data_IF_100574474943
#
_entry.id   IF_100574474943
#
_cell.length_a   1.000
_cell.length_b   1.000
_cell.length_c   1.000
_cell.angle_alpha   90.00
_cell.angle_beta   90.00
_cell.angle_gamma   90.00
#
_symmetry.space_group_name_H-M   'P 1'
#
loop_
_entity.id
_entity.type
_entity.pdbx_description
1 polymer ?
#
# COMPACT_ATOMS: atom_id res chain seq x y z
N UNK A 1 14.93 78.73 -37.19
CA UNK A 1 15.97 79.37 -36.95
C UNK A 1 17.20 78.19 -36.44
N UNK A 2 18.03 77.76 -37.12
CA UNK A 2 19.10 78.45 -38.08
C UNK A 2 20.29 78.50 -36.64
N UNK A 3 21.06 77.61 -36.70
CA UNK A 3 22.68 77.83 -37.25
C UNK A 3 23.45 77.16 -35.80
N UNK A 4 24.63 77.03 -36.18
CA UNK A 4 25.90 76.42 -36.81
C UNK A 4 26.92 76.03 -36.04
N UNK A 5 27.57 74.73 -35.97
CA UNK A 5 28.76 74.22 -36.04
C UNK A 5 30.02 75.17 -35.74
N UNK A 6 30.52 74.74 -35.02
CA UNK A 6 32.43 74.70 -35.22
C UNK A 6 33.16 73.06 -34.70
N UNK A 7 33.55 72.57 -35.48
CA UNK A 7 34.30 71.42 -35.41
C UNK A 7 36.02 72.14 -34.63
N UNK A 8 36.88 70.97 -34.06
CA UNK A 8 38.25 70.91 -34.06
C UNK A 8 38.63 70.82 -33.44
N UNK A 9 38.89 69.48 -32.57
CA UNK A 9 40.27 68.95 -33.51
C UNK A 9 41.90 68.81 -31.75
N UNK A 10 41.93 67.47 -31.76
CA UNK A 10 42.67 67.09 -30.74
C UNK A 10 43.15 65.95 -30.20
N UNK A 11 43.89 65.06 -30.95
CA UNK A 11 44.52 63.37 -30.36
C UNK A 11 45.21 63.80 -29.49
N UNK A 12 44.76 62.40 -28.50
CA UNK A 12 44.64 62.03 -27.39
C UNK A 12 44.67 60.68 -27.58
N UNK A 13 45.26 59.56 -27.93
CA UNK A 13 45.00 57.94 -27.70
C UNK A 13 45.41 57.91 -26.28
N UNK A 14 44.36 57.54 -25.66
CA UNK A 14 45.26 56.75 -24.30
C UNK A 14 44.02 55.40 -24.65
N UNK A 15 44.57 53.99 -24.89
CA UNK A 15 44.54 52.95 -24.45
C UNK A 15 44.24 52.43 -23.08
N UNK A 16 42.86 52.44 -22.70
CA UNK A 16 42.74 51.77 -21.11
C UNK A 16 42.13 50.48 -21.66
N UNK A 17 43.24 49.64 -21.61
CA UNK A 17 42.73 48.22 -21.25
C UNK A 17 42.45 47.58 -20.18
N UNK A 18 40.94 48.03 -20.11
CA UNK A 18 39.85 47.55 -18.89
C UNK A 18 39.51 46.45 -19.14
N UNK A 19 40.74 45.28 -18.46
CA UNK A 19 41.11 43.52 -18.01
C UNK A 19 39.87 43.89 -17.36
N UNK A 20 38.31 43.29 -17.90
CA UNK A 20 36.84 42.79 -17.43
C UNK A 20 37.33 41.27 -17.15
N UNK A 21 37.83 41.13 -15.88
CA UNK A 21 37.97 39.39 -15.65
C UNK A 21 36.30 38.83 -15.93
N UNK A 22 35.34 39.00 -16.76
CA UNK A 22 34.33 38.12 -16.73
C UNK A 22 34.45 36.85 -15.33
N UNK A 23 34.35 36.96 -14.70
CA UNK A 23 33.99 35.81 -13.66
C UNK A 23 33.00 34.79 -14.67
N UNK A 24 33.54 34.21 -15.43
CA UNK A 24 32.89 33.04 -15.49
C UNK A 24 32.04 32.36 -14.86
N UNK A 25 30.78 32.47 -13.78
CA UNK A 25 30.25 31.53 -13.24
C UNK A 25 30.20 30.41 -14.73
N UNK A 26 30.65 29.29 -14.15
CA UNK A 26 30.39 28.15 -14.85
C UNK A 26 28.77 27.93 -14.15
N UNK A 27 28.02 28.07 -14.77
CA UNK A 27 26.74 27.95 -15.29
C UNK A 27 26.93 25.83 -15.62
N UNK A 28 26.60 25.37 -15.00
CA UNK A 28 26.34 23.65 -15.25
C UNK A 28 25.55 23.60 -16.08
N UNK A 29 25.78 23.49 -17.68
CA UNK A 29 24.96 23.13 -18.66
C UNK A 29 24.43 21.72 -18.32
N UNK A 30 22.90 21.63 -17.98
CA UNK A 30 22.32 20.56 -17.55
C UNK A 30 23.04 19.77 -19.11
N UNK A 31 23.57 18.45 -18.77
CA UNK A 31 24.18 17.73 -20.21
C UNK A 31 22.37 17.33 -21.23
N UNK A 32 22.34 18.35 -22.04
CA UNK A 32 21.74 17.29 -22.80
C UNK A 32 21.43 15.82 -23.44
N UNK A 33 20.32 15.01 -23.28
CA UNK A 33 19.60 13.46 -23.32
C UNK A 33 20.41 12.99 -24.52
N UNK A 34 21.40 13.85 -25.56
CA UNK A 34 21.29 13.57 -27.08
C UNK A 34 21.79 12.04 -27.45
N UNK A 35 22.45 11.44 -26.78
CA UNK A 35 22.97 9.95 -26.94
C UNK A 35 22.13 8.73 -25.93
N UNK A 36 21.85 7.29 -26.72
CA UNK A 36 21.43 7.02 -26.33
C UNK A 36 22.24 6.66 -24.36
N UNK A 37 23.51 6.66 -24.39
CA UNK A 37 24.00 6.37 -23.34
C UNK A 37 23.72 7.47 -22.10
N UNK A 38 23.44 8.58 -22.29
CA UNK A 38 22.92 9.57 -21.41
C UNK A 38 21.53 9.47 -21.20
N UNK A 39 20.87 8.98 -21.99
CA UNK A 39 19.28 8.61 -21.87
C UNK A 39 19.41 7.53 -20.99
N UNK A 40 19.82 6.77 -21.21
CA UNK A 40 19.95 5.39 -20.13
C UNK A 40 20.38 5.48 -18.76
N UNK A 41 21.91 6.31 -18.91
CA UNK A 41 22.13 6.69 -17.45
C UNK A 41 21.11 7.72 -16.85
N UNK A 42 20.26 8.36 -17.17
CA UNK A 42 19.15 9.36 -16.38
C UNK A 42 18.66 8.08 -16.15
N UNK A 43 17.77 8.05 -16.62
CA UNK A 43 16.84 6.52 -16.68
C UNK A 43 17.16 5.95 -15.34
N UNK A 44 18.31 5.37 -15.35
CA UNK A 44 18.81 4.54 -14.16
C UNK A 44 18.70 5.76 -12.79
N UNK A 45 19.18 6.70 -13.19
CA UNK A 45 19.56 7.78 -11.77
C UNK A 45 18.26 7.82 -11.39
N UNK A 46 16.79 8.26 -12.25
CA UNK A 46 15.86 8.40 -12.00
C UNK A 46 14.99 7.54 -11.14
N UNK A 47 15.06 6.13 -11.66
CA UNK A 47 14.93 4.98 -11.04
C UNK A 47 15.62 4.26 -9.54
N UNK A 48 17.05 4.81 -9.50
CA UNK A 48 17.40 5.07 -8.18
C UNK A 48 16.49 5.37 -7.32
N UNK A 49 16.86 7.26 -7.57
CA UNK A 49 16.09 7.99 -6.86
C UNK A 49 14.88 7.46 -6.51
N UNK A 50 13.52 7.43 -7.39
CA UNK A 50 12.30 6.49 -6.63
C UNK A 50 12.80 5.47 -5.49
N UNK A 51 13.67 4.68 -5.65
CA UNK A 51 13.68 3.96 -4.52
C UNK A 51 14.34 4.43 -3.56
N UNK A 52 15.12 5.07 -3.54
CA UNK A 52 16.20 5.75 -2.51
C UNK A 52 14.89 7.24 -1.85
N UNK A 53 13.87 7.59 -2.39
CA UNK A 53 13.11 8.67 -2.09
C UNK A 53 11.90 7.73 -1.05
N UNK A 54 12.58 7.65 0.63
CA UNK A 54 11.68 6.99 1.64
C UNK A 54 11.09 7.96 2.90
N UNK A 55 10.18 8.13 2.94
CA UNK A 55 9.64 8.82 4.64
C UNK A 55 11.16 8.33 5.32
N UNK A 56 11.63 9.48 5.72
CA UNK A 56 12.66 9.62 6.86
C UNK A 56 13.70 9.23 6.61
N UNK A 57 14.48 9.22 5.33
CA UNK A 57 15.69 9.15 4.68
C UNK A 57 16.15 10.61 3.82
N UNK A 58 17.17 11.56 4.69
CA UNK A 58 17.39 12.33 4.73
C UNK A 58 18.77 11.91 4.10
N UNK A 59 19.01 12.31 2.13
CA UNK A 59 20.36 11.85 1.63
C UNK A 59 20.86 13.45 1.13
N UNK A 60 22.26 13.56 1.52
CA UNK A 60 23.19 14.52 0.46
C UNK A 60 23.82 13.82 -0.63
N UNK A 61 22.95 14.75 -1.90
CA UNK A 61 22.72 13.91 -3.22
C UNK A 61 24.06 14.13 -3.53
N UNK A 62 25.08 15.27 -3.46
CA UNK A 62 26.74 15.21 -3.89
C UNK A 62 27.81 14.52 -3.25
N UNK A 63 27.29 13.81 -2.01
CA UNK A 63 28.16 12.93 -1.70
C UNK A 63 27.81 11.21 -1.66
N UNK A 64 26.08 11.72 -2.04
CA UNK A 64 25.39 10.23 -2.83
C UNK A 64 25.80 9.57 -4.20
N UNK A 65 26.23 10.99 -4.81
CA UNK A 65 26.53 10.80 -6.35
C UNK A 65 28.42 10.47 -6.37
N UNK A 66 29.04 11.18 -5.45
CA UNK A 66 30.29 10.78 -4.91
C UNK A 66 30.41 8.71 -4.59
N UNK A 67 29.91 8.64 -3.78
CA UNK A 67 29.52 7.25 -3.41
C UNK A 67 29.71 6.33 -4.76
N UNK A 68 28.50 6.39 -5.33
CA UNK A 68 27.98 6.16 -6.78
C UNK A 68 29.26 5.98 -7.59
N UNK A 69 30.16 7.42 -7.54
CA UNK A 69 31.07 7.34 -8.69
C UNK A 69 32.46 6.17 -8.33
N UNK A 70 32.86 6.43 -6.88
CA UNK A 70 33.88 5.67 -6.32
C UNK A 70 33.50 4.24 -6.20
N UNK A 71 32.01 3.58 -6.15
CA UNK A 71 31.56 2.68 -6.47
C UNK A 71 31.75 2.05 -7.92
N UNK A 72 31.58 2.60 -8.87
CA UNK A 72 31.82 2.27 -10.45
C UNK A 72 33.74 2.43 -10.54
N UNK A 73 34.03 2.91 -10.24
CA UNK A 73 36.15 3.36 -10.14
C UNK A 73 36.70 2.11 -9.75
N UNK A 74 35.96 2.11 -8.64
CA UNK A 74 37.07 0.81 -7.95
C UNK A 74 37.94 1.27 -7.22
N UNK A 75 38.13 2.97 -7.05
CA UNK A 75 38.49 3.58 -5.92
C UNK A 75 38.57 2.83 -4.76
N UNK A 76 39.40 3.68 -3.79
CA UNK A 76 39.69 3.33 -2.20
C UNK A 76 38.49 4.24 -1.62
N UNK A 77 37.72 3.52 -1.75
CA UNK A 77 36.32 4.06 -0.62
C UNK A 77 36.56 5.23 0.59
N UNK A 78 35.93 5.96 0.63
CA UNK A 78 36.03 6.96 1.67
C UNK A 78 35.37 6.40 3.51
N UNK A 79 35.04 5.32 3.22
CA UNK A 79 34.52 4.60 4.73
C UNK A 79 35.24 3.42 4.34
N UNK A 80 35.69 2.19 5.47
CA UNK A 80 36.01 1.21 5.04
C UNK A 80 34.54 0.02 4.79
N UNK A 81 34.80 -1.07 4.84
CA UNK A 81 33.59 -2.17 4.72
C UNK A 81 32.97 -2.43 5.52
N UNK A 82 33.74 -2.41 7.04
CA UNK A 82 33.13 -2.51 8.14
C UNK A 82 31.49 -1.08 8.64
N UNK A 83 32.74 0.11 8.13
CA UNK A 83 31.90 1.51 8.22
C UNK A 83 30.57 1.25 7.54
N UNK A 84 30.79 0.77 6.49
CA UNK A 84 29.61 0.86 5.29
C UNK A 84 28.76 -0.01 6.17
N UNK A 85 29.09 -1.19 6.30
CA UNK A 85 28.31 -2.28 7.05
C UNK A 85 27.33 -1.52 8.48
N UNK A 86 28.09 -1.32 9.16
CA UNK A 86 27.46 -0.81 10.40
C UNK A 86 26.50 0.83 9.76
N UNK A 87 26.53 1.46 9.22
CA UNK A 87 26.42 2.98 9.05
C UNK A 87 24.74 2.15 8.39
N UNK A 88 24.77 1.26 7.28
CA UNK A 88 23.61 0.88 6.72
C UNK A 88 22.64 -0.12 7.71
N UNK A 89 23.18 -1.02 8.28
CA UNK A 89 22.40 -1.74 9.55
C UNK A 89 21.79 -0.82 10.32
N UNK A 90 22.74 0.26 11.42
CA UNK A 90 21.86 1.58 11.86
C UNK A 90 20.61 1.95 10.91
N UNK A 91 20.67 2.60 9.89
CA UNK A 91 19.74 3.19 9.00
C UNK A 91 18.87 2.58 8.70
N UNK A 92 18.61 1.05 8.90
CA UNK A 92 17.67 0.24 8.56
C UNK A 92 17.16 -0.08 10.01
N UNK A 93 17.86 -0.13 11.22
CA UNK A 93 17.07 -0.31 12.07
C UNK A 93 16.64 0.84 12.25
N UNK A 94 16.75 2.02 12.03
CA UNK A 94 15.99 3.56 12.54
C UNK A 94 14.96 3.17 11.66
N UNK A 95 14.99 3.22 10.84
CA UNK A 95 13.76 2.84 9.71
C UNK A 95 12.78 1.68 10.56
N UNK A 96 13.36 0.49 10.48
CA UNK A 96 12.49 -0.25 11.29
C UNK A 96 11.51 0.00 12.83
N UNK A 97 12.14 0.66 13.69
CA UNK A 97 11.95 1.53 14.32
C UNK A 97 10.89 2.47 14.59
N UNK A 98 11.26 3.22 13.20
CA UNK A 98 10.40 4.14 13.09
C UNK A 98 8.82 4.10 12.40
N UNK A 99 8.90 2.82 11.72
CA UNK A 99 7.78 2.08 10.50
C UNK A 99 6.95 1.39 12.31
N UNK A 100 7.52 0.68 13.12
CA UNK A 100 7.21 0.27 14.35
C UNK A 100 6.05 0.60 14.85
N UNK A 101 7.10 2.37 15.35
CA UNK A 101 6.32 3.29 16.30
C UNK A 101 4.98 3.89 15.02
N UNK A 102 5.23 4.06 13.78
CA UNK A 102 4.00 4.41 13.16
C UNK A 102 2.93 3.46 13.26
N UNK A 103 3.39 2.22 13.27
CA UNK A 103 2.14 1.12 12.76
C UNK A 103 1.41 1.09 14.43
N UNK A 104 2.01 1.35 15.36
CA UNK A 104 1.81 1.15 16.77
C UNK A 104 0.77 2.69 17.12
N UNK A 105 1.04 3.63 16.43
CA UNK A 105 -0.04 4.71 16.79
C UNK A 105 -1.08 4.53 15.75
N UNK A 106 -0.90 4.22 14.62
CA UNK A 106 -1.98 4.10 13.80
C UNK A 106 -2.87 2.99 14.75
N UNK A 107 -2.85 1.81 15.05
CA UNK A 107 -2.75 0.98 15.52
C UNK A 107 -3.98 1.02 17.21
N UNK A 108 -3.14 2.39 18.03
CA UNK A 108 -4.41 2.94 19.17
C UNK A 108 -5.08 3.54 18.73
N UNK A 109 -5.02 4.23 17.81
CA UNK A 109 -5.54 5.35 16.68
C UNK A 109 -7.46 4.44 16.86
N UNK A 110 -7.09 3.51 15.84
CA UNK A 110 -8.10 2.86 15.25
C UNK A 110 -8.85 1.63 16.04
N UNK A 111 -7.55 1.58 17.53
CA UNK A 111 -8.87 1.18 18.15
C UNK A 111 -9.73 1.77 19.30
N UNK A 112 -9.21 3.43 19.95
CA UNK A 112 -10.00 3.93 20.20
C UNK A 112 -11.15 4.33 19.40
N UNK A 113 -10.94 5.13 18.67
CA UNK A 113 -11.91 4.93 17.37
C UNK A 113 -13.24 3.64 17.40
N UNK A 114 -12.90 2.55 17.07
CA UNK A 114 -13.42 1.40 16.97
C UNK A 114 -14.10 1.46 18.75
N UNK A 115 -13.81 1.41 19.51
CA UNK A 115 -14.16 1.04 20.69
C UNK A 115 -15.60 2.50 20.95
N UNK A 116 -15.37 3.58 20.36
CA UNK A 116 -16.03 4.39 20.53
C UNK A 116 -17.32 4.31 19.89
N UNK A 117 -17.17 4.54 18.44
CA UNK A 117 -17.75 3.90 17.44
C UNK A 117 -18.82 2.88 18.00
N UNK A 118 -18.20 1.80 18.02
CA UNK A 118 -18.99 0.46 18.49
C UNK A 118 -20.14 0.65 19.88
N UNK A 119 -19.40 1.56 20.70
CA UNK A 119 -20.04 1.89 21.77
C UNK A 119 -21.34 2.99 21.22
N UNK A 120 -21.50 3.78 20.92
CA UNK A 120 -22.04 5.08 20.16
C UNK A 120 -23.53 3.93 19.66
N UNK A 121 -22.78 3.15 18.46
CA UNK A 121 -23.74 2.51 17.45
C UNK A 121 -24.61 1.36 18.19
N UNK A 122 -24.29 0.71 19.59
CA UNK A 122 -24.64 -0.33 20.22
C UNK A 122 -26.36 0.26 20.70
N UNK A 123 -26.42 2.00 21.06
CA UNK A 123 -27.57 2.18 21.17
C UNK A 123 -28.52 2.85 19.93
N UNK A 124 -27.78 2.85 19.03
CA UNK A 124 -28.94 2.53 17.81
C UNK A 124 -30.15 1.64 17.20
N UNK A 125 -30.73 2.49 16.97
CA UNK A 125 -32.48 1.69 16.40
C UNK A 125 -31.80 0.60 15.91
N UNK A 126 -32.66 -0.64 16.11
CA UNK A 126 -32.55 -2.06 15.93
C UNK A 126 -30.84 -2.42 15.51
N UNK A 127 -30.13 -2.20 16.27
CA UNK A 127 -28.67 -2.56 16.52
C UNK A 127 -28.76 -3.73 17.19
N UNK A 128 -28.27 -5.25 17.41
CA UNK A 128 -28.03 -6.04 18.09
C UNK A 128 -27.19 -6.35 18.36
N UNK A 129 -25.84 -6.20 19.57
CA UNK A 129 -25.06 -6.48 19.82
C UNK A 129 -24.64 -7.96 20.63
N UNK A 130 -23.87 -8.63 20.21
CA UNK A 130 -23.58 -10.62 20.18
C UNK A 130 -22.65 -10.06 22.08
N UNK A 131 -22.45 -11.30 22.48
CA UNK A 131 -21.68 -11.06 23.99
C UNK A 131 -20.51 -11.29 23.26
N UNK A 132 -19.68 -11.67 22.02
CA UNK A 132 -18.45 -11.69 21.41
C UNK A 132 -18.35 -10.63 20.91
N UNK A 133 -18.92 -9.49 21.04
CA UNK A 133 -18.97 -7.67 20.39
C UNK A 133 -19.03 -7.14 19.22
N UNK A 134 -19.36 -8.38 18.92
CA UNK A 134 -20.17 -8.06 16.88
C UNK A 134 -21.59 -7.59 16.98
N UNK A 135 -21.38 -6.59 16.80
CA UNK A 135 -22.68 -5.70 16.72
C UNK A 135 -23.46 -6.13 14.66
N UNK A 136 -25.16 -6.23 14.73
CA UNK A 136 -25.41 -6.23 12.87
C UNK A 136 -26.58 -5.42 12.89
N UNK A 137 -27.32 -5.10 11.90
CA UNK A 137 -28.63 -4.02 12.03
C UNK A 137 -29.30 -5.38 10.84
N UNK A 138 -30.36 -5.87 11.06
CA UNK A 138 -30.74 -6.26 10.10
C UNK A 138 -31.85 -5.41 9.17
N UNK A 139 -31.42 -4.95 7.44
CA UNK A 139 -31.62 -4.47 6.61
C UNK A 139 -33.23 -4.98 5.93
N UNK A 140 -32.80 -6.18 5.82
CA UNK A 140 -33.59 -7.16 4.90
C UNK A 140 -33.66 -8.62 6.20
N UNK A 141 -34.98 -9.16 6.46
CA UNK A 141 -35.06 -10.07 7.06
C UNK A 141 -35.26 -11.20 5.80
N UNK A 142 -34.51 -12.52 6.09
CA UNK A 142 -34.81 -13.54 5.08
C UNK A 142 -35.67 -14.34 5.54
N UNK A 143 -35.64 -15.56 5.34
CA UNK A 143 -37.05 -17.15 5.14
C UNK A 143 -36.22 -18.27 4.92
N UNK A 144 -35.08 -18.01 4.57
CA UNK A 144 -34.19 -19.22 4.08
C UNK A 144 -33.36 -20.00 5.26
N UNK A 145 -32.98 -20.86 4.93
CA UNK A 145 -32.01 -22.28 5.89
C UNK A 145 -30.94 -21.14 6.20
N UNK A 146 -30.11 -21.20 7.60
CA UNK A 146 -29.03 -20.85 8.13
C UNK A 146 -27.99 -21.25 7.77
N UNK A 147 -27.12 -21.09 7.46
CA UNK A 147 -25.86 -21.69 7.22
C UNK A 147 -25.01 -22.19 8.33
N UNK A 148 -24.21 -23.78 7.92
CA UNK A 148 -23.73 -24.37 8.54
C UNK A 148 -22.34 -23.92 9.07
N UNK A 149 -21.36 -24.65 9.76
CA UNK A 149 -20.24 -24.52 9.72
C UNK A 149 -19.14 -24.61 8.17
N UNK A 150 -19.86 -25.88 7.97
CA UNK A 150 -19.37 -27.33 6.91
C UNK A 150 -20.22 -26.73 5.23
N UNK A 151 -20.74 -25.46 5.34
CA UNK A 151 -21.55 -25.07 4.13
C UNK A 151 -20.63 -23.66 3.66
N UNK A 152 -21.08 -24.01 2.45
CA UNK A 152 -20.57 -22.67 1.33
C UNK A 152 -21.29 -21.37 0.93
N UNK A 153 -21.47 -20.48 1.40
CA UNK A 153 -22.50 -19.63 0.95
C UNK A 153 -22.21 -18.66 -0.41
N UNK A 154 -22.92 -18.39 -0.89
CA UNK A 154 -22.72 -16.85 -2.02
C UNK A 154 -23.43 -16.14 -1.69
N UNK A 155 -22.87 -15.13 -1.43
CA UNK A 155 -23.06 -13.52 -0.87
C UNK A 155 -22.82 -12.63 -1.57
N UNK A 156 -23.79 -11.34 -2.11
CA UNK A 156 -23.19 -10.08 -2.04
C UNK A 156 -22.69 -9.43 -1.01
N UNK A 157 -21.74 -8.36 -1.39
CA UNK A 157 -21.43 -7.89 -0.08
C UNK A 157 -20.75 -6.57 -0.62
N UNK A 158 -20.61 -5.08 0.74
CA UNK A 158 -19.82 -4.33 0.65
C UNK A 158 -19.03 -3.92 1.98
N UNK A 159 -17.51 -4.07 1.95
CA UNK A 159 -17.09 -3.45 2.90
C UNK A 159 -16.20 -2.50 3.08
N UNK A 160 -16.85 -1.14 4.01
CA UNK A 160 -16.22 0.04 4.52
C UNK A 160 -15.55 0.16 5.74
N UNK A 161 -14.46 0.79 5.78
CA UNK A 161 -13.95 1.45 7.12
C UNK A 161 -15.35 2.12 7.85
N UNK A 162 -14.73 2.70 9.07
CA UNK A 162 -15.45 3.36 9.85
C UNK A 162 -16.20 5.16 9.17
N UNK A 163 -15.15 5.38 8.58
CA UNK A 163 -14.55 6.69 8.05
C UNK A 163 -15.80 6.69 6.48
N UNK A 164 -16.56 5.54 5.97
CA UNK A 164 -17.12 5.16 5.16
C UNK A 164 -16.29 5.07 3.82
N UNK A 165 -15.02 4.59 4.08
CA UNK A 165 -14.03 4.24 3.17
C UNK A 165 -14.42 3.03 2.18
N UNK A 166 -14.52 2.66 0.99
CA UNK A 166 -15.21 1.07 0.67
C UNK A 166 -13.60 0.86 0.48
N UNK A 167 -13.05 -0.70 0.65
CA UNK A 167 -12.44 -1.25 0.72
C UNK A 167 -12.29 -2.77 0.04
N UNK A 168 -13.52 -3.02 0.06
CA UNK A 168 -13.57 -4.50 -1.18
C UNK A 168 -15.41 -4.44 -1.09
N UNK A 169 -15.99 -4.42 -2.64
CA UNK A 169 -17.17 -4.86 -2.79
C UNK A 169 -17.12 -6.04 -3.95
N UNK A 170 -18.47 -6.69 -3.47
CA UNK A 170 -18.54 -7.94 -4.74
C UNK A 170 -19.68 -7.00 -5.86
N UNK A 171 -20.48 -6.09 -5.69
CA UNK A 171 -20.91 -5.24 -6.55
C UNK A 171 -20.01 -4.57 -7.61
N UNK A 172 -19.07 -4.11 -7.35
CA UNK A 172 -18.26 -3.60 -8.35
C UNK A 172 -17.92 -4.14 -9.55
N UNK A 173 -17.29 -5.76 -8.64
CA UNK A 173 -17.00 -6.81 -9.59
C UNK A 173 -18.11 -7.27 -10.34
N UNK A 174 -19.32 -6.65 -10.52
CA UNK A 174 -21.06 -7.08 -10.99
C UNK A 174 -21.34 -8.66 -11.03
N UNK A 175 -20.71 -9.75 -9.72
CA UNK A 175 -21.21 -10.85 -9.21
C UNK A 175 -20.99 -11.19 -8.02
N UNK A 176 -21.71 -11.79 -7.29
CA UNK A 176 -22.08 -12.19 -6.44
C UNK A 176 -20.28 -13.25 -5.47
N UNK A 177 -20.21 -13.25 -4.69
CA UNK A 177 -18.65 -14.28 -4.15
C UNK A 177 -19.24 -15.15 -3.51
N UNK A 178 -18.51 -16.43 -3.41
CA UNK A 178 -18.66 -17.89 -2.80
C UNK A 178 -17.59 -17.90 -1.75
N UNK A 179 -18.04 -17.93 -0.88
CA UNK A 179 -17.08 -18.39 0.71
C UNK A 179 -17.40 -19.95 1.41
N UNK A 180 -16.89 -20.78 1.77
CA UNK A 180 -16.69 -21.40 2.88
C UNK A 180 -16.99 -20.63 4.06
N UNK A 181 -18.04 -20.94 5.33
CA UNK A 181 -18.37 -19.93 6.73
C UNK A 181 -17.28 -20.56 7.54
N UNK A 182 -16.36 -21.41 7.20
CA UNK A 182 -15.51 -21.85 7.96
C UNK A 182 -14.13 -21.10 7.63
N UNK A 183 -14.11 -20.39 6.20
CA UNK A 183 -12.84 -19.49 5.79
C UNK A 183 -13.24 -17.98 6.04
N UNK A 184 -13.76 -17.67 6.35
CA UNK A 184 -13.75 -16.07 6.62
C UNK A 184 -13.80 -15.81 7.74
N UNK A 185 -13.51 -14.39 8.12
CA UNK A 185 -13.48 -13.63 9.77
C UNK A 185 -14.51 -14.00 10.61
N UNK A 186 -13.68 -14.31 11.89
CA UNK A 186 -14.70 -14.82 13.26
C UNK A 186 -16.37 -14.51 13.31
N UNK A 187 -16.07 -12.64 12.88
CA UNK A 187 -17.10 -11.77 12.62
C UNK A 187 -18.25 -12.07 12.05
N UNK A 188 -18.09 -12.29 10.54
CA UNK A 188 -18.37 -12.61 9.49
C UNK A 188 -19.36 -14.18 9.80
N UNK A 189 -18.24 -15.25 10.30
CA UNK A 189 -18.80 -16.86 10.23
C UNK A 189 -20.22 -16.75 11.51
N UNK A 190 -19.70 -16.04 12.66
CA UNK A 190 -21.01 -15.99 13.93
C UNK A 190 -22.26 -15.32 12.80
N UNK A 191 -21.94 -14.25 12.31
CA UNK A 191 -23.28 -13.78 11.42
C UNK A 191 -23.94 -14.12 10.23
N UNK A 192 -23.05 -15.36 9.68
CA UNK A 192 -23.83 -15.86 8.53
C UNK A 192 -24.56 -17.44 9.38
N UNK A 193 -24.22 -17.54 10.35
CA UNK A 193 -24.60 -18.73 11.07
C UNK A 193 -26.20 -18.18 11.91
N UNK A 194 -26.47 -16.69 11.64
CA UNK A 194 -27.56 -16.48 12.14
C UNK A 194 -28.48 -16.30 11.14
N UNK A 195 -27.50 -15.74 9.83
CA UNK A 195 -28.40 -15.39 8.50
C UNK A 195 -29.39 -15.88 8.42
N UNK A 196 -30.34 -16.18 7.81
CA UNK A 196 -31.54 -16.94 7.15
C UNK A 196 -30.99 -16.33 5.45
N UNK A 197 -31.23 -17.31 4.57
CA UNK A 197 -30.89 -16.98 3.13
C UNK A 197 -31.94 -16.29 2.75
N UNK A 198 -31.41 -15.20 2.03
CA UNK A 198 -32.48 -13.87 1.32
C UNK A 198 -32.32 -12.47 2.40
N UNK A 199 -32.07 -12.69 3.44
CA UNK A 199 -31.54 -11.84 4.20
C UNK A 199 -30.57 -10.77 3.83
N UNK A 200 -30.61 -9.14 4.20
CA UNK A 200 -29.19 -8.30 4.07
C UNK A 200 -29.53 -7.91 5.71
N UNK A 201 -27.88 -7.64 6.00
CA UNK A 201 -27.46 -7.55 7.46
C UNK A 201 -26.18 -6.86 6.81
N UNK A 202 -26.40 -5.13 8.23
CA UNK A 202 -25.82 -4.53 8.14
C UNK A 202 -24.46 -4.93 9.49
N UNK A 203 -23.31 -5.63 9.27
CA UNK A 203 -22.70 -6.25 10.46
C UNK A 203 -21.58 -4.96 11.13
N UNK A 204 -20.80 -4.41 12.09
CA UNK A 204 -20.17 -3.96 12.61
C UNK A 204 -19.29 -4.54 13.29
N UNK A 205 -17.89 -5.29 12.84
CA UNK A 205 -16.98 -6.08 13.00
C UNK A 205 -15.88 -5.27 13.70
N UNK A 206 -15.63 -5.89 15.55
CA UNK A 206 -14.75 -5.16 16.07
C UNK A 206 -13.49 -6.09 15.57
N UNK A 207 -12.31 -5.33 15.65
CA UNK A 207 -10.94 -5.57 15.19
C UNK A 207 -10.39 -6.97 15.53
N UNK A 208 -10.89 -7.44 16.68
CA UNK A 208 -10.47 -8.62 17.06
C UNK A 208 -11.62 -10.19 16.14
N UNK A 209 -12.50 -9.47 16.23
CA UNK A 209 -13.13 -10.53 14.74
C UNK A 209 -13.35 -10.33 13.21
N UNK A 210 -12.37 -9.58 12.89
CA UNK A 210 -11.83 -9.43 11.98
C UNK A 210 -10.15 -9.79 11.55
N UNK A 211 -9.61 -8.35 11.65
CA UNK A 211 -7.94 -9.15 11.01
C UNK A 211 -6.96 -8.89 12.23
N UNK A 212 -7.14 -8.25 13.47
CA UNK A 212 -6.95 -7.66 14.78
C UNK A 212 -5.73 -6.93 14.04
N UNK A 213 -4.45 -7.01 14.65
CA UNK A 213 -3.47 -5.83 14.62
C UNK A 213 -2.87 -6.19 13.22
N UNK A 214 -2.84 -7.12 12.24
CA UNK A 214 -2.48 -7.07 10.78
C UNK A 214 -2.93 -5.96 10.24
N UNK A 215 -2.04 -4.89 9.30
CA UNK A 215 -1.88 -4.16 8.22
C UNK A 215 -2.52 -5.17 6.96
N UNK A 216 -3.40 -4.80 6.63
CA UNK A 216 -4.00 -5.18 4.49
C UNK A 216 -3.70 -4.46 3.88
N UNK A 217 -2.63 -4.39 2.80
CA UNK A 217 -2.12 -3.68 1.35
C UNK A 217 -3.72 -3.72 0.97
N UNK A 218 -4.18 -2.29 0.05
CA UNK A 218 -4.97 -2.21 -0.83
C UNK A 218 -5.46 -3.63 -1.96
N UNK A 219 -6.04 -4.46 -1.69
CA UNK A 219 -6.08 -5.75 -3.25
C UNK A 219 -6.05 -4.70 -4.57
N UNK A 220 -5.11 -5.38 -5.25
CA UNK A 220 -4.81 -4.92 -7.28
C UNK A 220 -4.55 -3.59 -7.24
N UNK A 221 -4.13 -2.42 -5.98
CA UNK A 221 -3.51 -1.34 -6.38
C UNK A 221 -4.94 -0.19 -6.47
N UNK A 222 -6.68 -1.07 -6.12
CA UNK A 222 -7.51 -0.58 -6.42
C UNK A 222 -8.67 -0.97 -5.09
N UNK A 223 -8.53 0.33 -3.68
CA UNK A 223 -9.52 0.40 -2.11
C UNK A 223 -8.11 0.78 -1.40
N UNK A 224 -8.35 0.89 -0.18
CA UNK A 224 -7.91 1.27 1.01
C UNK A 224 -7.89 0.13 1.91
N UNK A 225 -6.46 0.39 2.03
CA UNK A 225 -5.39 -0.37 3.14
C UNK A 225 -6.26 -0.53 4.61
N UNK A 226 -6.57 -1.37 4.85
CA UNK A 226 -7.03 -1.56 6.48
C UNK A 226 -5.97 -1.72 7.37
N UNK A 227 -6.10 -0.82 7.95
CA UNK A 227 -5.04 -0.49 8.81
C UNK A 227 -4.95 -1.62 10.38
N UNK A 228 -3.92 -1.84 10.81
CA UNK A 228 -3.94 -2.08 12.10
C UNK A 228 -5.45 -2.01 13.22
N UNK A 229 -6.08 -2.99 13.75
CA UNK A 229 -6.69 -3.02 14.85
C UNK A 229 -8.10 -2.34 14.24
N UNK A 230 -8.37 -1.85 13.29
CA UNK A 230 -9.23 -0.88 12.65
C UNK A 230 -10.73 -1.99 12.30
N UNK A 231 -11.88 -1.22 13.47
CA UNK A 231 -13.35 -1.81 13.54
C UNK A 231 -13.51 -1.57 11.23
N UNK A 232 -14.27 -2.63 11.47
CA UNK A 232 -15.19 -2.85 10.02
C UNK A 232 -16.41 -2.84 9.56
N UNK A 233 -17.06 -2.27 8.89
CA UNK A 233 -18.22 -1.95 8.64
C UNK A 233 -18.77 -3.08 7.03
N UNK A 234 -19.87 -4.12 6.77
CA UNK A 234 -19.71 -4.82 6.20
C UNK A 234 -21.61 -4.62 5.93
N UNK A 235 -22.02 -4.74 4.45
CA UNK A 235 -23.71 -5.24 4.19
C UNK A 235 -23.02 -6.41 3.82
N UNK A 236 -23.93 -7.31 4.29
CA UNK A 236 -24.00 -8.57 3.93
C UNK A 236 -25.46 -9.16 3.35
N UNK A 237 -25.59 -9.65 2.08
CA UNK A 237 -27.10 -9.94 1.72
C UNK A 237 -26.34 -11.64 1.16
N UNK A 238 -27.01 -12.46 2.15
CA UNK A 238 -27.19 -13.69 1.66
C UNK A 238 -28.07 -14.34 0.78
N UNK A 239 -27.55 -14.49 -0.41
CA UNK A 239 -28.46 -15.10 -1.64
C UNK A 239 -28.57 -16.11 -1.53
N UNK A 240 -27.24 -17.25 -1.09
CA UNK A 240 -27.91 -18.99 -1.21
C UNK A 240 -26.55 -19.70 -0.75
N UNK A 241 -27.55 -21.01 0.04
CA UNK A 241 -25.80 -21.86 0.66
C UNK A 241 -26.12 -22.84 -0.70
N UNK A 242 -24.42 -23.18 -0.98
CA UNK A 242 -24.21 -23.52 -1.63
C UNK A 242 -23.44 -25.18 -1.39
N UNK A 243 -23.96 -26.58 -2.05
CA UNK A 243 -23.48 -27.58 -1.69
C UNK A 243 -21.85 -27.58 -1.43
N UNK A 244 -21.14 -28.11 -0.64
CA UNK A 244 -20.21 -28.48 -0.14
C UNK A 244 -19.06 -28.54 -1.65
N UNK A 245 -18.06 -28.16 -2.01
CA UNK A 245 -17.13 -28.26 -3.34
C UNK A 245 -17.24 -29.30 -3.09
N UNK A 246 -17.66 -30.26 -4.10
CA UNK A 246 -17.49 -32.06 -3.96
C UNK A 246 -15.79 -31.79 -4.28
N UNK A 247 -15.26 -32.16 -3.34
CA UNK A 247 -13.35 -32.57 -3.64
C UNK A 247 -13.56 -33.70 -4.72
N UNK A 248 -12.56 -32.42 -5.75
CA UNK A 248 -11.80 -33.00 -6.67
C UNK A 248 -11.35 -34.50 -6.32
N UNK A 249 -12.41 -35.88 -6.66
CA UNK A 249 -11.86 -37.42 -6.16
C UNK A 249 -10.48 -37.00 -6.92
N UNK A 250 -9.50 -37.18 -5.75
CA UNK A 250 -7.84 -37.58 -6.13
C UNK A 250 -8.48 -39.42 -7.07
N UNK A 251 -8.47 -38.82 -8.54
CA UNK A 251 -8.18 -39.72 -9.33
C UNK A 251 -7.29 -40.80 -8.95
N UNK A 252 -7.31 -42.28 -8.85
CA UNK A 252 -6.54 -42.97 -8.36
C UNK A 252 -5.45 -42.97 -9.17
N UNK A 253 -4.22 -42.52 -8.53
CA UNK A 253 -2.93 -42.90 -8.68
C UNK A 253 -2.98 -44.63 -9.68
N UNK A 254 -2.43 -43.84 -11.21
CA UNK A 254 -2.44 -45.91 -11.66
C UNK A 254 -1.32 -46.82 -11.33
N UNK A 255 -2.22 -47.87 -11.33
CA UNK A 255 -1.31 -49.05 -10.83
C UNK A 255 -0.52 -49.30 -11.95
N UNK A 256 0.87 -49.42 -10.90
CA UNK A 256 2.44 -49.60 -12.27
C UNK A 256 2.05 -50.98 -12.46
N UNK A 257 2.21 -50.96 -13.68
CA UNK A 257 2.55 -52.73 -14.30
C UNK A 257 3.49 -53.19 -13.48
N UNK A 258 3.52 -54.24 -12.55
CA UNK A 258 4.95 -55.00 -12.52
C UNK A 258 5.13 -55.50 -13.97
N UNK A 259 6.49 -55.53 -14.35
CA UNK A 259 7.32 -56.22 -15.15
C UNK A 259 7.62 -57.36 -15.35
N UNK A 260 7.41 -58.42 -15.63
CA UNK A 260 7.72 -59.69 -15.50
C UNK A 260 9.59 -59.39 -15.43
N UNK A 261 9.86 -60.47 -14.48
CA UNK A 261 10.93 -60.85 -14.98
C UNK A 261 11.34 -62.56 -15.64
N UNK A 262 11.24 -62.66 -16.33
CA UNK A 262 11.67 -63.87 -16.98
C UNK A 262 13.24 -64.12 -17.70
N UNK A 263 13.89 -65.13 -16.86
CA UNK A 263 15.43 -65.78 -18.01
C UNK A 263 16.27 -64.81 -18.12
#
# INVERSE_FOLDING_TARGET
MRWKWFAIGGTGLVAIVGMVMAARRNAATTPGLDTPKQKVSYAMGVAMAKNLKRPGVELDMDVLARGLKDGFSGEKFLMTENDLRETMSALQDELKQKQAQAVKTVAEANRKEGETFLAENAREEGVVTLPTGLQYKILRAGDGKRPADTDTVECHYRGTRIDGAEFESSYGRGQPATFPVAGVIPGWKEALKLMPVGSKWKLFVPSQLAYGERELPARNGAGRTIGPNATLIFEVELLAIKPPARGRAQTAVGKVPRGNQED
#
